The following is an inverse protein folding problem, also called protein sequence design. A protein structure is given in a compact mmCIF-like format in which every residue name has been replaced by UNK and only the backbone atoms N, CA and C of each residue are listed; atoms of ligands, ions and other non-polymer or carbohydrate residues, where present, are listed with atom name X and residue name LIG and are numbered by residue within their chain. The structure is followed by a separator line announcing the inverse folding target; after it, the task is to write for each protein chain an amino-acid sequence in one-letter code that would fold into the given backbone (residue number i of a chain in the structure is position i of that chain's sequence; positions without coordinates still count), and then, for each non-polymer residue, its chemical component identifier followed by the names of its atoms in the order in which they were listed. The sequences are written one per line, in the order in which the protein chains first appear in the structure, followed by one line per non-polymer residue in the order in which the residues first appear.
data_IF_109962844643
#
_entry.id   IF_109962844643
#
_cell.length_a   1.000
_cell.length_b   1.000
_cell.length_c   1.000
_cell.angle_alpha   90.00
_cell.angle_beta   90.00
_cell.angle_gamma   90.00
#
_symmetry.space_group_name_H-M   'P 1'
#
loop_
_entity.id
_entity.type
_entity.pdbx_description
1 polymer ?
#
# COMPACT_ATOMS: atom_id res chain seq x y z
N UNK A 1 -30.35 -16.48 25.63
CA UNK A 1 -29.83 -17.57 25.58
C UNK A 1 -28.10 -17.30 24.91
N UNK A 2 -27.36 -17.85 25.69
CA UNK A 2 -25.99 -16.96 25.42
C UNK A 2 -25.53 -18.29 24.52
N UNK A 3 -25.14 -17.54 23.38
CA UNK A 3 -24.94 -18.28 22.27
C UNK A 3 -23.67 -18.36 22.66
N UNK A 4 -23.08 -20.10 22.59
CA UNK A 4 -22.08 -20.59 22.79
C UNK A 4 -21.16 -20.57 21.72
N UNK A 5 -20.10 -19.75 21.70
CA UNK A 5 -19.11 -19.43 20.49
C UNK A 5 -18.94 -21.36 20.06
N UNK A 6 -18.95 -21.09 18.79
CA UNK A 6 -19.56 -22.81 18.42
C UNK A 6 -18.63 -23.24 18.11
N UNK A 7 -16.95 -22.35 17.74
CA UNK A 7 -15.54 -23.12 17.85
C UNK A 7 -15.35 -23.15 19.52
N UNK A 8 -15.83 -23.27 20.54
CA UNK A 8 -15.55 -23.77 21.62
C UNK A 8 -15.87 -25.11 21.59
N UNK A 9 -16.95 -25.47 21.12
CA UNK A 9 -17.09 -27.22 20.77
C UNK A 9 -17.02 -27.47 19.65
N UNK A 10 -15.71 -27.38 18.68
CA UNK A 10 -15.14 -27.98 17.99
C UNK A 10 -14.38 -29.27 18.45
N UNK A 11 -13.70 -30.23 17.55
CA UNK A 11 -12.30 -30.73 18.11
C UNK A 11 -11.60 -29.93 17.60
N UNK A 12 -10.08 -30.53 18.55
CA UNK A 12 -8.65 -29.57 17.81
C UNK A 12 -8.42 -29.80 16.67
N UNK A 13 -8.62 -31.25 15.94
CA UNK A 13 -8.13 -31.69 14.97
C UNK A 13 -9.13 -30.15 13.63
N UNK A 14 -10.16 -30.24 13.97
CA UNK A 14 -11.46 -29.58 13.29
C UNK A 14 -10.84 -27.92 13.52
N UNK A 15 -10.55 -27.47 14.50
CA UNK A 15 -10.07 -26.19 14.73
C UNK A 15 -8.71 -25.91 13.79
N UNK A 16 -7.55 -27.12 14.09
CA UNK A 16 -6.73 -26.81 12.60
C UNK A 16 -6.85 -26.84 11.50
N UNK A 17 -7.70 -27.75 11.23
CA UNK A 17 -8.04 -27.35 9.63
C UNK A 17 -8.87 -26.25 9.00
N UNK A 18 -9.86 -25.54 10.15
CA UNK A 18 -10.31 -24.33 9.80
C UNK A 18 -9.10 -23.29 9.96
N UNK A 19 -8.22 -23.43 10.92
CA UNK A 19 -7.29 -21.83 10.81
C UNK A 19 -6.77 -22.49 9.67
N UNK A 20 -5.19 -23.49 9.63
CA UNK A 20 -4.83 -23.71 8.61
C UNK A 20 -5.44 -23.23 7.00
N UNK A 21 -6.52 -23.40 7.02
CA UNK A 21 -7.40 -22.88 5.50
C UNK A 21 -7.76 -21.14 5.13
N UNK A 22 -6.78 -20.40 6.49
CA UNK A 22 -6.85 -19.33 6.15
C UNK A 22 -5.71 -18.68 5.79
N UNK A 23 -6.06 -18.68 4.76
CA UNK A 23 -5.02 -18.35 3.32
C UNK A 23 -4.60 -16.51 3.66
N UNK A 24 -4.99 -16.12 4.54
CA UNK A 24 -5.24 -14.74 4.79
C UNK A 24 -4.64 -14.34 6.12
N UNK A 25 -3.53 -13.69 6.38
CA UNK A 25 -2.33 -13.48 7.55
C UNK A 25 -3.29 -12.23 8.49
N UNK A 26 -4.34 -11.59 7.32
CA UNK A 26 -5.11 -10.46 8.27
C UNK A 26 -6.33 -10.77 8.67
N UNK A 27 -6.84 -11.64 8.33
CA UNK A 27 -8.08 -12.31 8.83
C UNK A 27 -7.68 -13.47 9.69
N UNK A 28 -6.97 -14.05 10.06
CA UNK A 28 -6.05 -15.15 10.78
C UNK A 28 -6.58 -13.99 12.01
N UNK A 29 -5.94 -12.83 12.38
CA UNK A 29 -5.68 -12.55 13.65
C UNK A 29 -7.17 -12.10 14.27
N UNK A 30 -7.92 -11.96 13.74
CA UNK A 30 -9.26 -11.79 13.94
C UNK A 30 -10.20 -13.03 14.33
N UNK A 31 -9.74 -14.42 14.01
CA UNK A 31 -10.21 -15.39 14.61
C UNK A 31 -9.46 -16.23 15.90
N UNK A 32 -8.12 -15.70 15.79
CA UNK A 32 -7.55 -16.14 16.89
C UNK A 32 -7.53 -15.67 17.97
N UNK A 33 -7.85 -14.32 17.95
CA UNK A 33 -8.37 -13.54 18.98
C UNK A 33 -9.64 -13.66 19.18
N UNK A 34 -10.49 -13.71 18.99
CA UNK A 34 -12.61 -13.87 19.26
C UNK A 34 -12.61 -14.72 19.80
N UNK A 35 -11.66 -16.26 20.13
CA UNK A 35 -12.33 -17.90 20.45
C UNK A 35 -10.78 -18.08 21.51
N UNK A 36 -11.24 -18.37 22.52
CA UNK A 36 -10.01 -19.02 23.19
C UNK A 36 -9.81 -20.20 22.89
N UNK A 37 -10.66 -21.27 22.23
CA UNK A 37 -10.02 -22.48 21.91
C UNK A 37 -9.49 -21.86 20.50
N UNK A 38 -9.56 -21.58 19.56
CA UNK A 38 -8.51 -21.03 18.58
C UNK A 38 -7.27 -20.61 18.87
N UNK A 39 -7.55 -19.69 20.02
CA UNK A 39 -6.13 -18.90 20.35
C UNK A 39 -4.98 -20.34 20.83
N UNK A 40 -5.54 -21.46 21.84
CA UNK A 40 -5.27 -22.12 22.68
C UNK A 40 -4.35 -23.02 21.09
N UNK A 41 -5.27 -23.70 20.17
CA UNK A 41 -4.88 -24.71 19.41
C UNK A 41 -3.67 -23.96 18.02
N UNK A 42 -4.10 -22.15 17.93
CA UNK A 42 -3.03 -21.65 17.27
C UNK A 42 -1.57 -21.65 18.24
N UNK A 43 -1.38 -21.24 19.46
CA UNK A 43 0.11 -21.49 20.60
C UNK A 43 0.52 -22.87 20.56
N UNK A 44 -0.25 -23.58 20.12
CA UNK A 44 0.26 -25.34 20.03
C UNK A 44 0.46 -25.84 18.65
N UNK A 45 -0.27 -25.49 17.60
CA UNK A 45 0.22 -25.21 16.33
C UNK A 45 0.04 -24.52 15.16
N UNK A 46 1.32 -23.63 15.45
CA UNK A 46 1.13 -22.03 14.97
C UNK A 46 1.92 -22.60 13.88
N UNK A 47 3.10 -22.89 13.60
CA UNK A 47 4.05 -23.36 12.42
C UNK A 47 2.77 -23.95 11.32
N UNK A 48 2.05 -25.33 11.41
CA UNK A 48 0.70 -25.61 10.61
C UNK A 48 -0.11 -24.95 10.03
N UNK A 49 -0.81 -24.03 11.26
CA UNK A 49 -1.57 -22.90 10.76
C UNK A 49 -0.71 -21.38 10.28
N UNK A 50 0.46 -21.05 10.62
CA UNK A 50 0.46 -19.70 9.99
C UNK A 50 1.18 -19.71 8.42
N UNK A 51 2.10 -20.50 8.30
CA UNK A 51 2.74 -20.36 7.19
C UNK A 51 1.56 -20.60 6.33
N UNK A 52 0.97 -21.41 5.90
CA UNK A 52 -0.36 -21.35 4.48
C UNK A 52 -1.07 -19.68 4.80
N UNK A 53 -1.26 -19.00 5.56
CA UNK A 53 -1.74 -17.93 5.84
C UNK A 53 -0.56 -16.82 5.18
N UNK A 54 0.77 -16.64 4.70
CA UNK A 54 2.01 -16.50 4.88
C UNK A 54 2.05 -16.46 3.20
N UNK A 55 2.47 -17.69 2.70
CA UNK A 55 2.90 -18.29 1.53
C UNK A 55 1.82 -18.47 0.41
N UNK A 56 0.46 -19.28 0.53
CA UNK A 56 -0.23 -19.66 -0.41
C UNK A 56 -1.29 -18.81 -0.12
N UNK A 57 -1.11 -17.99 -0.08
CA UNK A 57 -2.10 -16.65 0.30
C UNK A 57 -2.88 -16.01 -0.67
N UNK A 58 -3.64 -15.12 -0.64
CA UNK A 58 -4.60 -14.19 -1.19
C UNK A 58 -3.93 -12.71 -1.99
N UNK A 59 -2.49 -12.85 -0.35
CA UNK A 59 -1.63 -11.47 -0.81
C UNK A 59 -0.80 -12.03 -1.74
N UNK A 60 -0.89 -10.63 -2.72
CA UNK A 60 0.38 -10.52 -3.79
C UNK A 60 1.55 -11.08 -2.96
N UNK A 61 2.65 -11.90 -4.23
CA UNK A 61 3.72 -12.63 -4.10
C UNK A 61 4.64 -11.02 -3.27
N UNK A 62 4.29 -10.02 -3.97
CA UNK A 62 5.17 -8.95 -3.69
C UNK A 62 5.05 -8.64 -1.52
N UNK A 63 3.86 -8.61 -1.69
CA UNK A 63 3.47 -8.07 -0.17
C UNK A 63 3.86 -9.72 1.02
N UNK A 64 4.07 -10.62 0.16
CA UNK A 64 4.47 -11.82 0.90
C UNK A 64 5.54 -11.97 0.92
N UNK A 65 6.84 -11.66 0.53
CA UNK A 65 8.17 -11.55 0.36
C UNK A 65 7.89 -10.21 1.48
N UNK A 66 7.96 -9.33 1.19
CA UNK A 66 8.11 -7.95 2.42
C UNK A 66 7.25 -8.61 4.12
N UNK A 67 6.49 -9.15 4.40
CA UNK A 67 5.88 -9.79 5.24
C UNK A 67 6.83 -10.74 6.09
N UNK A 68 7.72 -12.24 4.83
CA UNK A 68 8.11 -12.53 5.40
C UNK A 68 10.03 -11.80 5.75
N UNK A 69 10.27 -11.40 5.34
CA UNK A 69 11.53 -10.02 5.37
C UNK A 69 11.09 -9.95 6.86
N UNK A 70 10.34 -8.69 7.26
CA UNK A 70 9.70 -8.37 8.35
C UNK A 70 9.63 -10.07 9.59
N UNK A 71 9.34 -10.96 9.47
CA UNK A 71 9.14 -11.97 10.03
C UNK A 71 10.88 -12.55 10.63
N UNK A 72 11.51 -12.49 9.48
CA UNK A 72 13.19 -12.85 9.59
C UNK A 72 14.07 -11.86 10.53
N UNK A 73 13.63 -10.46 9.94
CA UNK A 73 14.15 -9.57 10.96
C UNK A 73 13.72 -9.19 11.77
N UNK A 74 12.75 -9.79 12.77
CA UNK A 74 12.11 -9.77 13.65
C UNK A 74 13.00 -11.46 15.04
N UNK A 75 12.77 -12.14 14.01
CA UNK A 75 13.82 -13.05 14.41
C UNK A 75 15.19 -13.20 15.00
N UNK A 76 15.50 -12.16 14.25
CA UNK A 76 16.96 -11.29 14.30
C UNK A 76 17.99 -12.11 13.14
N UNK A 77 17.43 -12.81 12.06
CA UNK A 77 18.38 -13.50 11.15
C UNK A 77 19.10 -12.90 10.09
N UNK A 78 19.25 -11.10 10.86
CA UNK A 78 20.04 -10.33 9.64
C UNK A 78 20.98 -9.30 10.55
N UNK A 79 21.43 -10.35 11.66
CA UNK A 79 22.25 -9.73 12.56
C UNK A 79 23.86 -8.91 12.33
N UNK A 80 24.18 -9.94 11.31
CA UNK A 80 25.07 -9.67 10.16
C UNK A 80 24.86 -8.85 8.71
N UNK A 81 24.01 -8.46 8.53
CA UNK A 81 23.79 -7.72 6.88
C UNK A 81 23.59 -6.64 7.49
N UNK A 82 24.52 -5.36 6.88
CA UNK A 82 24.28 -4.25 6.89
C UNK A 82 22.80 -3.10 6.57
N UNK A 83 23.08 -2.35 7.42
CA UNK A 83 20.97 -1.39 7.44
C UNK A 83 21.60 -0.83 6.06
N UNK A 84 22.59 -0.34 5.69
CA UNK A 84 22.83 0.27 3.75
C UNK A 84 22.64 -0.54 2.54
N UNK A 85 23.09 -1.82 2.76
CA UNK A 85 23.23 -3.05 2.13
C UNK A 85 21.15 -3.89 1.91
N UNK A 86 20.42 -3.17 3.14
CA UNK A 86 19.19 -3.83 3.07
C UNK A 86 18.27 -2.24 2.54
N UNK A 87 18.79 -1.39 2.40
CA UNK A 87 18.15 -0.28 2.34
C UNK A 87 17.96 -0.35 0.93
N UNK A 88 19.68 -0.41 0.19
CA UNK A 88 19.63 -0.83 -1.54
C UNK A 88 18.71 -1.49 -1.77
N UNK A 89 18.87 -2.82 -1.34
CA UNK A 89 18.29 -3.73 -1.94
C UNK A 89 16.60 -3.45 -2.11
N UNK A 90 16.20 -3.03 -0.91
CA UNK A 90 14.53 -2.44 -0.85
C UNK A 90 14.61 -1.27 -1.86
N UNK A 91 14.72 -0.48 -2.35
CA UNK A 91 14.88 0.65 -3.43
C UNK A 91 14.97 0.21 -4.29
N UNK A 92 16.15 -0.82 -4.67
CA UNK A 92 16.61 -1.67 -6.24
C UNK A 92 15.17 -2.69 -6.51
N UNK A 93 14.42 -3.94 -5.27
CA UNK A 93 13.76 -4.07 -5.72
C UNK A 93 12.15 -3.27 -5.99
N UNK A 94 12.26 -2.18 -5.06
CA UNK A 94 10.67 -1.16 -5.69
C UNK A 94 10.91 -1.00 -7.12
N UNK A 95 11.93 -0.06 -7.11
CA UNK A 95 12.48 0.07 -8.73
C UNK A 95 12.49 -1.17 -10.36
N UNK A 96 12.59 -2.03 -8.91
CA UNK A 96 12.17 -3.59 -10.39
C UNK A 96 11.06 -4.04 -10.04
N UNK A 97 10.26 -3.41 -9.35
CA UNK A 97 9.02 -3.97 -9.73
C UNK A 97 8.41 -3.11 -10.73
N UNK A 98 8.67 -1.53 -10.52
CA UNK A 98 8.28 -0.25 -11.69
C UNK A 98 8.47 -0.98 -13.10
N UNK A 99 9.99 -1.14 -12.79
CA UNK A 99 10.44 -1.57 -14.78
C UNK A 99 9.87 -2.83 -15.01
N UNK A 100 9.34 -3.59 -14.52
CA UNK A 100 8.73 -4.96 -15.68
C UNK A 100 9.76 -5.71 -15.47
N UNK A 101 11.03 -5.92 -14.62
CA UNK A 101 12.10 -6.63 -14.50
C UNK A 101 12.40 -7.37 -13.62
N UNK A 102 11.30 -7.22 -12.73
CA UNK A 102 10.78 -8.50 -11.67
C UNK A 102 10.18 -9.78 -12.26
N UNK A 103 10.51 -10.29 -13.64
CA UNK A 103 9.72 -11.57 -14.36
C UNK A 103 11.47 -12.28 -13.85
N UNK A 104 11.23 -13.12 -13.22
CA UNK A 104 11.98 -14.15 -13.10
C UNK A 104 12.72 -14.69 -11.77
N UNK A 105 12.21 -13.61 -10.36
CA UNK A 105 12.43 -14.45 -9.19
C UNK A 105 13.61 -13.94 -8.68
N UNK A 106 14.77 -12.54 -8.98
CA UNK A 106 15.73 -12.67 -8.21
C UNK A 106 16.10 -11.30 -7.19
N UNK A 107 14.32 -10.80 -7.39
CA UNK A 107 14.39 -9.13 -6.15
C UNK A 107 13.27 -9.70 -4.92
N UNK A 108 14.11 -10.86 -4.25
CA UNK A 108 13.41 -11.44 -3.07
C UNK A 108 14.33 -10.61 -2.11
N UNK A 109 14.28 -10.97 -0.94
CA UNK A 109 15.04 -10.11 0.37
C UNK A 109 16.11 -11.24 0.69
N UNK A 110 16.89 -12.02 -0.38
CA UNK A 110 17.53 -12.91 0.18
C UNK A 110 19.46 -12.45 0.35
N UNK A 111 19.82 -12.48 1.71
CA UNK A 111 20.69 -11.62 1.98
C UNK A 111 21.87 -13.04 1.97
N UNK A 112 22.98 -13.13 1.50
CA UNK A 112 24.22 -14.23 2.05
C UNK A 112 24.59 -13.81 3.28
N UNK A 113 24.54 -13.37 3.83
CA UNK A 113 24.43 -12.34 5.59
C UNK A 113 23.16 -13.19 6.22
N UNK A 114 22.37 -13.42 5.83
CA UNK A 114 21.10 -13.81 6.89
C UNK A 114 21.14 -15.60 7.07
N UNK A 115 20.96 -15.56 8.69
CA UNK A 115 21.20 -16.93 9.19
C UNK A 115 20.03 -17.45 9.21
N UNK A 116 19.86 -18.89 8.66
CA UNK A 116 19.28 -19.82 8.67
C UNK A 116 18.48 -20.40 9.89
N UNK A 117 19.82 -20.36 10.60
CA UNK A 117 18.93 -20.78 11.67
C UNK A 117 17.73 -20.23 12.64
N UNK A 118 18.05 -18.84 12.52
CA UNK A 118 17.13 -17.70 13.00
C UNK A 118 15.88 -17.83 12.77
N UNK A 119 14.42 -18.81 13.08
CA UNK A 119 13.39 -19.33 12.69
C UNK A 119 12.63 -18.76 13.81
N UNK A 120 11.84 -18.01 13.20
CA UNK A 120 10.36 -16.88 13.90
C UNK A 120 9.95 -17.93 14.83
N UNK A 121 10.33 -17.33 16.12
CA UNK A 121 9.22 -18.23 17.38
C UNK A 121 7.67 -17.85 17.43
N UNK A 122 7.04 -18.79 18.55
CA UNK A 122 5.81 -18.49 18.68
C UNK A 122 5.76 -16.71 18.90
N UNK A 123 6.12 -16.81 19.78
CA UNK A 123 5.68 -14.65 20.06
C UNK A 123 5.79 -13.99 18.88
N UNK A 124 6.58 -14.21 17.84
CA UNK A 124 7.35 -13.45 16.61
C UNK A 124 5.92 -13.44 15.82
N UNK A 125 5.68 -14.97 15.79
CA UNK A 125 4.19 -15.35 15.05
C UNK A 125 3.32 -14.35 15.25
N UNK A 126 2.63 -14.38 16.75
CA UNK A 126 1.59 -13.89 16.94
C UNK A 126 1.62 -12.27 17.26
N UNK A 127 2.98 -11.96 17.29
CA UNK A 127 3.02 -10.40 17.13
C UNK A 127 2.75 -10.24 15.28
N UNK A 128 3.22 -10.59 14.53
CA UNK A 128 3.50 -10.59 13.27
C UNK A 128 1.60 -10.29 12.73
N UNK A 129 0.95 -11.71 13.01
CA UNK A 129 -0.56 -11.47 13.11
C UNK A 129 -1.43 -10.28 13.60
N UNK A 130 -0.82 -9.80 14.35
CA UNK A 130 -1.54 -9.02 15.68
C UNK A 130 -1.07 -7.50 14.84
N UNK A 131 0.12 -7.57 13.95
CA UNK A 131 0.18 -6.28 12.93
C UNK A 131 -0.62 -6.67 11.60
N UNK A 132 -0.59 -7.35 11.08
CA UNK A 132 -1.32 -8.13 10.43
C UNK A 132 -2.82 -7.02 10.67
N UNK A 133 -3.88 -8.05 11.45
CA UNK A 133 -4.86 -7.46 11.68
C UNK A 133 -5.02 -6.00 11.64
N UNK A 134 -4.15 -5.22 12.44
CA UNK A 134 -4.28 -3.53 12.59
C UNK A 134 -3.84 -2.95 11.14
N UNK A 135 -2.91 -3.35 10.24
CA UNK A 135 -2.56 -2.70 9.14
C UNK A 135 -3.96 -3.22 8.63
N UNK A 136 -4.83 -4.27 8.18
CA UNK A 136 -6.05 -4.29 7.79
C UNK A 136 -6.92 -3.24 8.52
N UNK A 137 -7.05 -2.87 9.97
CA UNK A 137 -7.99 -2.03 10.12
C UNK A 137 -7.77 -1.22 9.23
N UNK A 138 -6.31 0.05 9.71
CA UNK A 138 -5.85 0.79 9.19
C UNK A 138 -5.94 1.01 7.25
N UNK A 139 -6.07 0.32 6.69
CA UNK A 139 -6.35 0.03 5.28
C UNK A 139 -7.82 0.11 4.91
N UNK A 140 -8.81 0.06 5.66
CA UNK A 140 -9.90 0.05 5.62
C UNK A 140 -10.72 1.10 6.24
N UNK A 141 -9.98 2.42 7.16
CA UNK A 141 -10.49 3.34 7.49
C UNK A 141 -9.49 4.21 6.30
N UNK A 142 -8.82 3.65 6.16
CA UNK A 142 -7.97 4.77 5.12
C UNK A 142 -8.90 4.96 3.52
N UNK A 143 -9.52 3.80 3.07
CA UNK A 143 -9.87 3.60 1.90
C UNK A 143 -11.26 4.30 2.25
N UNK A 144 -12.36 4.07 3.63
CA UNK A 144 -13.39 4.86 4.04
C UNK A 144 -12.83 6.05 3.71
N UNK A 145 -12.35 6.92 4.52
CA UNK A 145 -11.85 8.29 4.67
C UNK A 145 -11.39 8.87 3.12
N UNK A 146 -10.92 8.37 2.50
CA UNK A 146 -10.67 8.82 0.59
C UNK A 146 -12.42 8.32 0.33
N UNK A 147 -12.75 7.63 -0.11
CA UNK A 147 -14.11 7.51 -0.21
C UNK A 147 -14.70 9.25 0.27
N UNK A 148 -15.06 9.40 1.36
CA UNK A 148 -15.61 10.29 2.03
C UNK A 148 -14.81 11.78 1.27
N UNK A 149 -14.03 11.81 0.97
CA UNK A 149 -13.49 12.91 0.49
C UNK A 149 -13.47 13.03 -1.05
N UNK A 150 -13.25 12.26 -1.58
CA UNK A 150 -13.61 12.31 -2.83
C UNK A 150 -14.99 12.47 -3.50
N UNK A 151 -15.94 11.89 -2.79
CA UNK A 151 -17.00 12.34 -2.95
C UNK A 151 -17.94 14.00 -2.26
N UNK A 152 -17.12 14.27 -0.99
CA UNK A 152 -17.37 16.04 -1.14
C UNK A 152 -16.62 16.53 -1.88
N UNK A 153 -15.77 16.31 -2.80
CA UNK A 153 -15.17 17.03 -3.51
C UNK A 153 -15.90 17.26 -4.87
N UNK A 154 -16.64 16.22 -5.31
CA UNK A 154 -17.64 15.81 -6.52
C UNK A 154 -19.03 16.70 -6.12
N UNK A 155 -19.88 17.06 -4.73
CA UNK A 155 -20.72 17.23 -4.94
C UNK A 155 -20.25 18.79 -3.93
N UNK A 156 -19.28 19.49 -4.12
CA UNK A 156 -19.08 20.89 -3.94
C UNK A 156 -18.47 21.30 -5.67
N UNK A 157 -18.73 20.76 -6.14
CA UNK A 157 -18.23 21.14 -7.70
C UNK A 157 -19.38 22.05 -8.76
N UNK A 158 -19.89 23.02 -9.59
CA UNK A 158 -20.48 23.39 -10.17
C UNK A 158 -21.47 22.53 -10.82
N UNK A 159 -22.70 22.24 -10.65
CA UNK A 159 -23.84 21.52 -11.34
C UNK A 159 -23.13 19.81 -11.28
N UNK A 160 -24.10 19.69 -9.91
CA UNK A 160 -25.08 19.28 -9.59
C UNK A 160 -25.99 17.66 -10.57
N UNK A 161 -25.04 17.08 -11.13
CA UNK A 161 -25.76 15.70 -11.90
C UNK A 161 -24.84 14.30 -10.74
N UNK A 162 -25.83 14.14 -10.78
CA UNK A 162 -26.16 12.56 -9.56
C UNK A 162 -25.76 11.50 -10.21
N UNK A 163 -24.52 11.18 -10.52
CA UNK A 163 -24.39 9.89 -10.68
C UNK A 163 -24.08 8.81 -9.01
N UNK A 164 -25.18 8.78 -8.13
CA UNK A 164 -25.04 8.73 -6.83
C UNK A 164 -24.92 6.85 -6.86
N UNK A 165 -24.12 5.97 -7.58
CA UNK A 165 -24.13 4.77 -7.83
C UNK A 165 -22.10 4.57 -7.24
N UNK A 166 -21.33 5.34 -7.71
CA UNK A 166 -19.71 4.65 -7.66
C UNK A 166 -19.28 4.82 -6.16
N UNK A 167 -19.82 5.92 -5.56
CA UNK A 167 -19.45 6.04 -3.80
C UNK A 167 -19.76 5.30 -2.89
N UNK A 168 -20.87 4.47 -3.06
CA UNK A 168 -21.53 3.35 -2.60
C UNK A 168 -20.76 1.90 -3.19
N UNK A 169 -19.93 1.54 -4.05
CA UNK A 169 -19.73 0.26 -4.41
C UNK A 169 -18.48 0.00 -3.45
N UNK A 170 -18.56 -1.10 -2.65
CA UNK A 170 -17.44 -1.41 -1.54
C UNK A 170 -16.33 -1.65 -2.68
N UNK A 171 -15.18 -1.63 -1.74
CA UNK A 171 -13.29 -1.35 -2.22
C UNK A 171 -13.22 -2.69 -3.36
N UNK A 172 -12.34 -2.63 -4.45
CA UNK A 172 -12.13 -3.86 -4.59
C UNK A 172 -10.78 -4.41 -4.59
N UNK A 173 -10.48 -5.32 -4.63
CA UNK A 173 -9.22 -6.69 -4.04
C UNK A 173 -8.22 -5.53 -4.27
N UNK A 174 -7.85 -4.50 -5.54
CA UNK A 174 -6.83 -4.23 -6.10
C UNK A 174 -6.58 -2.84 -4.76
N UNK A 175 -7.70 -2.19 -4.62
CA UNK A 175 -7.75 -0.61 -3.88
C UNK A 175 -7.55 -1.49 -2.21
N UNK A 176 -8.16 -2.17 -2.15
CA UNK A 176 -7.26 -3.10 -0.70
C UNK A 176 -6.01 -3.58 -0.87
N UNK A 177 -5.46 -4.33 -1.58
CA UNK A 177 -4.10 -4.44 -1.51
C UNK A 177 -3.11 -3.46 -1.87
N UNK A 178 -3.01 -2.50 -2.42
CA UNK A 178 -2.97 -1.15 -2.63
C UNK A 178 -2.31 -0.80 -1.47
N UNK A 179 -3.59 -0.34 -0.39
CA UNK A 179 -3.56 0.61 0.73
C UNK A 179 -2.97 -0.83 2.09
N UNK A 180 -3.37 -2.11 1.41
CA UNK A 180 -2.51 -2.77 2.69
C UNK A 180 -0.96 -2.81 2.22
N UNK A 181 -0.45 -2.40 0.99
CA UNK A 181 0.90 -2.90 0.49
C UNK A 181 1.61 -1.26 1.39
N UNK A 182 0.73 -0.32 1.33
CA UNK A 182 1.33 1.07 1.52
C UNK A 182 1.94 0.93 2.76
N UNK A 183 0.93 0.34 3.77
CA UNK A 183 0.52 0.12 5.06
C UNK A 183 2.39 -1.01 5.42
N UNK A 184 2.66 -1.40 5.25
CA UNK A 184 3.47 -2.52 5.19
C UNK A 184 4.68 -2.15 4.87
N UNK A 185 4.43 -0.87 3.97
CA UNK A 185 5.67 -0.68 3.44
C UNK A 185 5.91 0.63 4.76
N UNK A 186 5.29 1.46 5.00
CA UNK A 186 5.34 1.93 6.57
C UNK A 186 5.50 1.52 7.49
N UNK A 187 5.19 -0.25 8.04
CA UNK A 187 5.50 -1.02 9.02
C UNK A 187 7.06 -1.24 8.76
N UNK A 188 7.76 -1.59 7.43
CA UNK A 188 9.03 -1.80 7.50
C UNK A 188 10.05 -1.07 7.44
N UNK A 189 9.74 0.66 7.52
CA UNK A 189 10.42 1.73 7.98
C UNK A 189 10.61 1.45 9.46
N UNK A 190 9.71 1.28 10.02
CA UNK A 190 9.63 1.52 11.86
C UNK A 190 10.29 -0.44 12.22
N UNK A 191 9.84 -1.40 11.48
CA UNK A 191 11.01 -2.28 11.94
C UNK A 191 12.75 -1.99 11.50
N UNK A 192 12.63 -1.88 10.30
CA UNK A 192 14.16 -1.29 10.35
C UNK A 192 14.65 0.16 11.22
N UNK A 193 14.54 0.28 11.71
CA UNK A 193 14.91 1.42 12.93
C UNK A 193 15.04 0.77 14.01
N UNK A 194 13.69 -0.10 14.37
CA UNK A 194 13.25 -0.43 15.82
C UNK A 194 14.96 -2.08 15.40
N UNK A 195 15.54 -2.21 14.62
CA UNK A 195 16.02 -3.73 14.43
C UNK A 195 17.63 -3.06 14.41
N UNK A 196 17.17 -1.51 13.96
CA UNK A 196 18.79 -1.08 14.37
C UNK A 196 19.41 -0.38 15.43
N UNK A 197 18.24 0.05 16.46
CA UNK A 197 18.04 -0.20 17.73
C UNK A 197 18.60 -0.85 18.45
N UNK A 198 18.04 -2.11 18.42
CA UNK A 198 18.31 -3.42 19.23
C UNK A 198 19.52 -4.17 18.47
N UNK A 199 20.32 -3.98 17.77
CA UNK A 199 20.98 -4.69 17.34
C UNK A 199 20.86 -5.73 16.38
N UNK A 200 19.68 -6.03 16.20
CA UNK A 200 19.11 -7.22 14.97
C UNK A 200 19.55 -6.95 13.76
N UNK A 201 19.98 -5.94 13.19
CA UNK A 201 21.00 -5.44 11.59
C UNK A 201 22.43 -4.69 12.14
N UNK A 202 23.11 -5.08 11.47
CA UNK A 202 24.73 -4.40 11.14
C UNK A 202 24.63 -2.65 11.14
N UNK A 203 24.68 -1.81 12.34
CA UNK A 203 24.53 -0.37 11.79
C UNK A 203 26.11 0.10 11.11
N UNK A 204 26.31 1.15 10.47
CA UNK A 204 27.20 1.65 9.77
C UNK A 204 27.67 2.46 11.09
N UNK A 205 28.74 2.66 11.12
CA UNK A 205 30.25 3.71 12.14
C UNK A 205 29.17 5.42 11.57
N UNK A 206 29.17 5.35 10.29
CA UNK A 206 28.22 6.62 10.26
C UNK A 206 27.22 7.08 10.44
N UNK A 207 26.99 6.86 12.09
CA UNK A 207 25.78 7.04 12.38
C UNK A 207 24.23 8.09 12.04
N UNK A 208 24.92 8.75 11.97
CA UNK A 208 24.03 10.25 12.17
C UNK A 208 23.25 10.46 10.83
N UNK A 209 23.77 10.17 9.52
CA UNK A 209 23.12 10.00 8.12
C UNK A 209 22.60 8.88 8.13
N UNK A 210 22.31 7.44 8.47
CA UNK A 210 21.78 6.55 7.74
C UNK A 210 20.35 6.94 8.59
N UNK A 211 20.38 6.98 9.78
CA UNK A 211 19.21 7.24 10.45
C UNK A 211 18.21 7.98 10.33
N UNK A 212 18.39 8.99 9.77
CA UNK A 212 17.96 10.27 9.12
C UNK A 212 17.15 10.08 7.75
N UNK A 213 17.83 9.24 7.13
CA UNK A 213 17.49 8.77 5.69
C UNK A 213 16.13 7.70 6.14
N UNK A 214 15.60 7.10 7.15
CA UNK A 214 14.94 6.19 7.51
C UNK A 214 13.29 6.93 7.42
N UNK A 215 13.39 7.85 7.21
CA UNK A 215 11.60 8.47 7.23
C UNK A 215 11.07 7.86 6.17
N UNK A 216 9.66 7.68 6.34
CA UNK A 216 8.97 6.90 4.87
C UNK A 216 8.53 7.65 3.53
N UNK A 217 8.76 9.03 3.96
CA UNK A 217 8.69 9.95 3.28
C UNK A 217 9.66 10.22 2.38
N UNK A 218 10.82 10.94 3.14
CA UNK A 218 12.08 10.84 2.24
C UNK A 218 12.74 9.28 1.63
N UNK A 219 12.33 8.23 2.61
CA UNK A 219 12.89 7.31 1.90
C UNK A 219 12.37 6.66 -0.02
N UNK A 220 10.94 6.87 0.11
CA UNK A 220 10.12 6.83 -1.14
C UNK A 220 10.24 7.82 -2.02
N UNK A 221 10.84 8.96 -1.62
CA UNK A 221 10.71 10.44 -2.38
C UNK A 221 11.21 9.90 -3.87
N UNK A 222 10.18 10.34 -4.70
CA UNK A 222 10.14 10.02 -6.19
C UNK A 222 10.83 11.36 -7.10
N UNK A 223 11.62 12.45 -6.15
CA UNK A 223 12.29 13.47 -6.63
C UNK A 223 13.89 12.95 -6.95
N UNK A 224 13.78 11.64 -5.92
CA UNK A 224 15.51 10.75 -6.29
C UNK A 224 15.81 9.14 -6.79
N UNK A 225 14.21 9.19 -6.82
CA UNK A 225 14.09 7.58 -7.01
C UNK A 225 13.00 6.96 -8.43
N UNK A 226 13.11 6.32 -8.82
CA UNK A 226 12.13 5.83 -10.03
C UNK A 226 10.88 5.15 -9.38
N UNK A 227 11.00 5.75 -7.78
CA UNK A 227 9.75 4.85 -6.74
C UNK A 227 8.23 6.09 -7.02
N UNK A 228 8.05 6.19 -7.62
CA UNK A 228 6.91 7.33 -8.28
C UNK A 228 5.75 6.77 -7.88
N UNK A 229 5.14 5.47 -8.10
CA UNK A 229 3.79 4.77 -7.44
C UNK A 229 4.00 4.26 -6.80
N UNK A 230 5.30 3.70 -5.78
CA UNK A 230 5.34 3.68 -3.91
C UNK A 230 5.31 4.63 -3.46
N UNK A 231 5.85 5.91 -3.75
CA UNK A 231 5.89 7.24 -3.14
C UNK A 231 4.61 7.71 -3.18
N UNK A 232 3.55 7.49 -4.06
CA UNK A 232 2.01 7.93 -3.90
C UNK A 232 1.23 7.28 -3.14
N UNK A 233 1.81 5.92 -3.29
CA UNK A 233 0.43 5.11 -2.26
C UNK A 233 1.34 5.09 -0.81
N UNK A 234 2.53 5.16 -0.93
CA UNK A 234 2.79 5.11 0.92
C UNK A 234 2.24 6.69 1.36
N UNK A 235 2.74 7.79 0.51
CA UNK A 235 2.08 9.40 0.89
C UNK A 235 0.50 9.47 1.46
N UNK A 236 -0.23 8.52 0.31
CA UNK A 236 -1.50 8.05 0.83
C UNK A 236 -1.91 7.98 1.58
N UNK A 237 -0.72 6.99 2.63
CA UNK A 237 -1.18 6.35 3.77
C UNK A 237 -1.00 7.22 5.03
N UNK A 238 0.18 8.12 4.57
CA UNK A 238 0.78 8.49 5.97
C UNK A 238 -0.25 10.12 5.91
N UNK A 239 -1.04 10.92 5.05
CA UNK A 239 -1.77 11.84 4.90
C UNK A 239 -3.03 11.03 5.41
N UNK A 240 -3.47 10.03 5.45
CA UNK A 240 -5.02 9.49 5.95
C UNK A 240 -4.14 9.30 7.64
N UNK A 241 -2.86 8.91 7.99
CA UNK A 241 -2.14 8.40 9.53
C UNK A 241 -2.42 10.17 9.74
N UNK A 242 -1.72 10.98 9.59
CA UNK A 242 -1.87 12.39 10.00
C UNK A 242 -3.28 13.41 10.33
N UNK A 243 -3.90 12.59 9.03
CA UNK A 243 -5.31 13.96 9.35
C UNK A 243 -6.20 12.87 10.08
N UNK A 244 -6.08 11.51 10.46
CA UNK A 244 -7.29 11.27 10.89
C UNK A 244 -7.02 10.63 12.56
N UNK A 245 -5.46 11.01 13.39
CA UNK A 245 -5.45 10.56 14.33
C UNK A 245 -5.35 11.33 15.41
N UNK A 246 -5.15 12.29 14.90
CA UNK A 246 -4.33 13.81 15.91
C UNK A 246 -3.29 13.21 16.25
N UNK A 247 -2.34 12.20 16.04
CA UNK A 247 -1.44 11.87 16.72
C UNK A 247 -0.24 12.20 16.33
N UNK A 248 0.48 13.44 16.82
CA UNK A 248 1.71 14.08 16.37
C UNK A 248 2.90 13.01 16.03
N UNK A 249 2.96 12.20 16.46
CA UNK A 249 4.07 10.84 16.77
C UNK A 249 3.84 9.77 16.21
N UNK A 250 3.70 9.38 14.89
CA UNK A 250 3.61 7.93 14.35
C UNK A 250 5.20 7.50 14.21
N UNK A 251 5.76 7.95 14.76
CA UNK A 251 7.55 8.09 14.40
C UNK A 251 7.98 6.75 14.47
N UNK A 252 6.73 5.33 15.59
CA UNK A 252 7.67 4.73 15.98
C UNK A 252 6.60 3.59 15.77
N UNK A 253 5.49 3.25 15.82
CA UNK A 253 4.78 2.71 15.65
C UNK A 253 3.09 2.91 14.73
N UNK A 254 3.03 2.10 14.00
CA UNK A 254 1.36 2.06 13.25
C UNK A 254 0.24 2.52 14.81
N UNK A 255 -0.95 2.64 14.85
CA UNK A 255 -1.72 2.98 15.64
C UNK A 255 -2.74 2.18 15.86
N UNK A 256 -3.35 1.82 17.40
CA UNK A 256 -3.78 0.44 17.43
C UNK A 256 -5.17 0.31 16.92
N UNK A 257 -5.74 -0.73 16.87
CA UNK A 257 -6.97 -0.95 15.61
C UNK A 257 -8.21 -0.56 16.31
N UNK A 258 -8.45 -0.08 17.81
CA UNK A 258 -9.49 -0.48 19.01
C UNK A 258 -10.20 0.53 18.33
N UNK A 259 -10.76 1.89 17.48
CA UNK A 259 -11.37 3.00 17.41
C UNK A 259 -12.30 2.79 15.90
N UNK A 260 -11.49 1.92 15.07
CA UNK A 260 -11.84 2.26 13.57
C UNK A 260 -12.34 0.94 13.16
N UNK A 261 -12.48 -0.18 14.07
CA UNK A 261 -13.10 -1.39 13.61
C UNK A 261 -14.75 -1.47 13.17
N UNK A 262 -14.36 -0.56 12.24
CA UNK A 262 -15.75 -1.65 11.15
C UNK A 262 -15.42 -3.06 10.56
N UNK A 263 -16.79 -4.16 10.95
CA UNK A 263 -16.33 -5.10 10.29
C UNK A 263 -17.23 -5.76 8.84
N UNK A 264 -16.07 -5.92 8.00
CA UNK A 264 -16.13 -6.24 6.68
C UNK A 264 -15.59 -7.59 6.32
N UNK A 265 -16.24 -8.35 5.46
CA UNK A 265 -15.32 -9.62 4.96
C UNK A 265 -14.16 -8.88 3.95
N UNK A 266 -13.13 -9.53 3.58
CA UNK A 266 -12.01 -8.97 2.99
C UNK A 266 -12.52 -8.79 1.34
N UNK A 267 -12.29 -7.95 0.40
CA UNK A 267 -12.46 -7.87 -0.78
C UNK A 267 -12.34 -8.83 -1.54
N UNK A 268 -13.04 -9.33 -2.00
CA UNK A 268 -12.87 -10.22 -2.98
C UNK A 268 -13.74 -9.74 -4.33
N UNK A 269 -14.08 -8.89 -4.53
CA UNK A 269 -14.59 -7.92 -5.66
C UNK A 269 -13.51 -7.99 -6.52
N UNK A 270 -13.46 -8.41 -7.96
CA UNK A 270 -12.88 -8.25 -9.18
C UNK A 270 -11.64 -8.44 -8.66
N UNK A 271 -11.37 -9.86 -7.59
CA UNK A 271 -9.76 -10.32 -7.54
C UNK A 271 -9.73 -11.08 -9.02
N UNK A 272 -8.85 -10.90 -9.22
CA UNK A 272 -8.01 -11.61 -10.15
C UNK A 272 -7.78 -13.49 -10.02
N UNK A 273 -8.31 -14.55 -10.95
CA UNK A 273 -8.36 -15.47 -10.55
C UNK A 273 -6.69 -16.42 -10.39
N UNK A 274 -5.36 -15.29 -10.86
CA UNK A 274 -4.64 -16.59 -10.94
C UNK A 274 -3.68 -15.55 -9.91
N UNK A 275 -2.77 -16.28 -9.38
CA UNK A 275 -1.31 -15.41 -8.87
C UNK A 275 -0.20 -14.68 -9.78
N UNK A 276 -0.38 -14.69 -10.95
CA UNK A 276 0.17 -14.31 -11.50
C UNK A 276 -0.48 -12.59 -12.21
N UNK A 277 -1.77 -13.15 -12.19
CA UNK A 277 -2.96 -11.55 -12.52
C UNK A 277 -2.89 -10.80 -11.40
N UNK A 278 -2.99 -11.31 -10.28
CA UNK A 278 -2.69 -10.73 -8.63
C UNK A 278 -1.39 -10.02 -8.98
N UNK A 279 -0.54 -10.48 -8.93
CA UNK A 279 1.06 -9.48 -9.07
C UNK A 279 1.15 -8.86 -10.09
N UNK A 280 0.50 -8.95 -11.56
CA UNK A 280 0.62 -7.94 -12.76
C UNK A 280 -0.67 -6.39 -12.17
N UNK A 281 -1.53 -7.20 -11.68
CA UNK A 281 -2.28 -5.96 -11.22
C UNK A 281 -1.96 -4.74 -10.24
N UNK A 282 -1.07 -5.09 -9.55
CA UNK A 282 -0.19 -4.36 -8.78
C UNK A 282 1.42 -3.74 -8.64
N UNK A 283 1.82 -4.45 -9.76
CA UNK A 283 2.92 -3.49 -10.54
C UNK A 283 2.83 -2.64 -10.95
N UNK A 284 1.66 -2.46 -11.99
CA UNK A 284 1.77 -1.04 -12.72
C UNK A 284 1.21 0.09 -11.55
N UNK A 285 1.40 1.41 -11.36
CA UNK A 285 0.96 2.52 -10.96
C UNK A 285 -0.79 2.21 -11.15
N UNK A 286 -1.18 3.14 -10.30
CA UNK A 286 -2.46 3.24 -10.80
C UNK A 286 -2.95 3.62 -11.21
N UNK A 287 -4.32 3.26 -12.17
CA UNK A 287 -4.79 4.54 -13.22
C UNK A 287 -5.04 5.80 -13.02
N UNK A 288 -5.41 6.33 -11.85
CA UNK A 288 -5.22 7.61 -11.40
C UNK A 288 -4.25 8.36 -11.59
N UNK A 289 -2.91 7.85 -11.20
CA UNK A 289 -1.57 8.48 -10.91
C UNK A 289 -1.05 8.30 -12.09
N UNK A 290 -1.31 7.64 -13.43
CA UNK A 290 -1.36 7.25 -15.22
C UNK A 290 -1.77 7.95 -15.59
N UNK A 291 -3.07 8.41 -15.30
CA UNK A 291 -4.35 9.52 -16.30
C UNK A 291 -3.63 10.30 -15.63
N UNK A 292 -3.48 11.29 -14.71
CA UNK A 292 -2.71 12.74 -14.30
C UNK A 292 -1.20 12.93 -14.54
N UNK A 293 -0.30 11.93 -14.91
CA UNK A 293 0.85 12.11 -15.19
C UNK A 293 0.60 12.27 -16.63
N UNK A 294 -0.09 11.70 -17.32
CA UNK A 294 -0.10 11.78 -18.88
C UNK A 294 -1.05 12.75 -19.16
N UNK A 295 -1.97 13.24 -18.59
CA UNK A 295 -2.31 14.53 -18.78
C UNK A 295 -1.86 15.63 -18.74
N UNK A 296 -0.77 15.40 -18.11
CA UNK A 296 0.21 16.86 -17.62
C UNK A 296 1.38 17.03 -17.82
N UNK A 297 1.66 15.66 -19.69
CA UNK A 297 2.38 15.96 -20.52
C UNK A 297 2.30 16.61 -21.66
N UNK A 298 0.59 17.15 -21.78
CA UNK A 298 0.13 17.85 -22.83
C UNK A 298 0.61 19.14 -22.42
N UNK A 299 1.29 20.00 -24.10
CA UNK A 299 1.29 21.32 -23.83
C UNK A 299 0.32 22.19 -23.20
N UNK A 300 -0.99 22.12 -23.60
CA UNK A 300 -2.25 22.73 -23.24
C UNK A 300 -3.01 22.04 -22.76
N UNK A 301 -2.44 21.05 -22.07
CA UNK A 301 -3.75 20.51 -20.79
C UNK A 301 -3.51 21.48 -19.18
N UNK A 302 -4.93 21.55 -19.32
CA UNK A 302 -5.48 22.61 -17.93
C UNK A 302 -4.65 22.08 -16.90
N UNK A 303 -4.02 20.71 -16.58
CA UNK A 303 -3.70 20.86 -15.39
C UNK A 303 -2.81 20.29 -15.32
N UNK A 304 -1.78 20.84 -16.03
CA UNK A 304 -0.17 20.39 -16.28
C UNK A 304 0.91 20.99 -15.31
N UNK A 305 0.16 21.85 -14.45
CA UNK A 305 1.14 22.54 -13.28
C UNK A 305 0.37 22.27 -12.37
N UNK A 306 -0.68 21.16 -11.91
CA UNK A 306 -1.37 21.12 -10.74
C UNK A 306 -0.82 19.82 -10.04
N UNK A 307 0.26 18.82 -10.69
CA UNK A 307 0.85 18.06 -10.21
C UNK A 307 0.23 16.73 -9.74
N UNK A 308 0.23 15.83 -8.90
CA UNK A 308 -0.31 14.43 -8.47
C UNK A 308 -0.84 15.00 -7.11
N UNK A 309 -0.17 15.61 -6.05
CA UNK A 309 -0.70 15.91 -4.68
C UNK A 309 -1.92 16.32 -4.63
N UNK A 310 -2.66 17.19 -4.81
CA UNK A 310 -4.36 17.57 -5.20
C UNK A 310 -5.11 16.01 -5.20
N UNK A 311 -4.37 15.21 -6.16
CA UNK A 311 -5.56 14.40 -6.86
C UNK A 311 -5.00 13.18 -5.42
N UNK A 312 -3.77 13.11 -5.29
CA UNK A 312 -3.31 12.24 -3.93
C UNK A 312 -4.40 12.46 -2.57
N UNK A 313 -4.64 13.45 -2.69
CA UNK A 313 -5.26 13.81 -1.29
C UNK A 313 -7.10 13.59 -1.62
N UNK A 314 -7.27 13.41 -2.72
CA UNK A 314 -8.34 12.42 -2.69
C UNK A 314 -8.36 10.87 -3.10
N UNK A 315 -7.33 10.43 -2.59
CA UNK A 315 -7.05 8.88 -2.70
C UNK A 315 -6.90 8.55 -4.36
N UNK A 316 -6.53 9.10 -5.62
CA UNK A 316 -6.31 8.97 -6.31
C UNK A 316 -5.53 7.53 -7.00
N UNK A 317 -3.98 7.53 -5.93
CA UNK A 317 -3.14 6.68 -5.96
C UNK A 317 -3.51 5.20 -4.94
N UNK A 318 -4.70 4.84 -5.04
CA UNK A 318 -5.18 3.68 -4.33
C UNK A 318 -6.26 3.29 -5.20
N UNK A 319 -7.75 4.21 -6.21
CA UNK A 319 -8.31 3.71 -6.71
C UNK A 319 -7.86 3.30 -8.35
N UNK A 320 -8.89 2.23 -8.42
CA UNK A 320 -8.77 1.37 -9.82
C UNK A 320 -9.54 1.81 -10.53
N UNK A 321 -9.45 1.27 -11.90
CA UNK A 321 -9.93 1.71 -13.26
C UNK A 321 -11.46 1.83 -13.40
N UNK A 322 -12.13 0.85 -12.68
CA UNK A 322 -13.56 0.37 -12.60
C UNK A 322 -14.10 2.00 -11.89
N UNK A 323 -13.66 1.99 -10.65
CA UNK A 323 -14.10 3.38 -9.51
C UNK A 323 -13.93 4.70 -10.62
N UNK A 324 -12.77 4.99 -11.30
CA UNK A 324 -12.49 6.15 -11.94
C UNK A 324 -13.72 6.14 -13.11
N UNK A 325 -13.73 4.82 -13.93
CA UNK A 325 -15.01 4.62 -15.03
C UNK A 325 -16.36 5.10 -14.35
N UNK A 326 -16.80 4.66 -13.13
CA UNK A 326 -18.08 4.74 -12.10
C UNK A 326 -17.71 6.23 -12.14
N UNK A 327 -17.38 6.87 -11.92
CA UNK A 327 -17.06 8.41 -11.28
C UNK A 327 -16.52 9.20 -12.82
N UNK A 328 -16.88 8.76 -13.90
CA UNK A 328 -16.91 9.27 -15.01
C UNK A 328 -15.28 10.21 -15.62
N UNK A 329 -14.30 9.76 -14.52
CA UNK A 329 -13.17 9.60 -15.07
C UNK A 329 -11.79 9.14 -15.66
N UNK A 330 -12.76 8.17 -16.37
CA UNK A 330 -11.83 7.32 -17.06
C UNK A 330 -13.08 6.41 -18.31
N UNK A 331 -12.97 6.16 -19.75
CA UNK A 331 -13.30 5.19 -19.63
C UNK A 331 -13.12 3.24 -19.04
N UNK A 332 -14.24 2.54 -19.11
CA UNK A 332 -14.39 1.42 -18.27
C UNK A 332 -13.25 0.06 -18.62
N UNK A 333 -12.90 -0.81 -17.73
CA UNK A 333 -11.35 -1.76 -18.37
C UNK A 333 -12.05 -2.30 -19.58
N UNK A 334 -11.09 -2.30 -20.11
CA UNK A 334 -10.94 -3.37 -21.74
C UNK A 334 -10.99 -2.61 -22.77
N UNK A 335 -11.59 -1.17 -22.89
CA UNK A 335 -11.09 -0.45 -24.16
C UNK A 335 -9.76 0.35 -24.39
N UNK A 336 -8.78 -0.45 -23.82
CA UNK A 336 -7.55 -0.16 -24.38
C UNK A 336 -6.78 0.80 -23.33
N UNK A 337 -5.55 1.24 -23.57
CA UNK A 337 -5.22 2.24 -22.58
C UNK A 337 -6.27 3.55 -23.58
N UNK A 338 -6.30 4.38 -22.59
CA UNK A 338 -7.60 5.58 -22.18
C UNK A 338 -7.57 6.49 -23.86
N UNK A 339 -7.99 6.18 -24.84
CA UNK A 339 -7.82 6.75 -26.08
C UNK A 339 -8.95 8.23 -25.89
N UNK A 340 -8.25 9.29 -25.94
CA UNK A 340 -9.06 10.28 -25.87
C UNK A 340 -8.97 11.21 -24.46
N UNK A 341 -7.80 10.88 -23.50
CA UNK A 341 -8.23 11.36 -22.39
C UNK A 341 -8.89 13.07 -22.11
N UNK A 342 -8.36 13.75 -23.21
CA UNK A 342 -8.76 15.28 -23.42
C UNK A 342 -10.04 15.40 -23.02
N UNK A 343 -11.28 14.10 -23.51
CA UNK A 343 -12.72 14.32 -22.53
C UNK A 343 -13.09 14.48 -21.38
N UNK A 344 -11.93 13.63 -20.82
CA UNK A 344 -11.72 13.53 -19.50
C UNK A 344 -11.15 15.59 -18.55
N UNK A 345 -10.82 15.91 -19.04
CA UNK A 345 -10.49 17.46 -18.47
C UNK A 345 -11.13 17.89 -17.61
N UNK A 346 -12.17 18.51 -18.31
CA UNK A 346 -12.91 19.09 -17.53
C UNK A 346 -13.06 18.25 -16.01
N UNK A 347 -13.39 17.01 -16.50
CA UNK A 347 -13.81 16.20 -14.98
C UNK A 347 -12.77 16.10 -14.21
N UNK A 348 -11.59 16.67 -14.45
CA UNK A 348 -11.04 15.90 -13.25
C UNK A 348 -10.28 17.78 -13.01
N UNK A 349 -10.29 18.71 -13.83
CA UNK A 349 -10.00 19.76 -13.61
C UNK A 349 -11.01 20.20 -12.17
N UNK A 350 -12.24 19.63 -12.27
CA UNK A 350 -13.61 20.14 -11.27
C UNK A 350 -12.94 19.64 -10.22
N UNK A 351 -11.95 18.61 -10.07
CA UNK A 351 -11.59 17.70 -8.39
C UNK A 351 -10.93 19.38 -7.59
N UNK A 352 -9.78 20.38 -8.36
CA UNK A 352 -9.15 20.89 -8.12
C UNK A 352 -9.83 22.07 -7.11
N UNK A 353 -9.38 22.51 -5.89
CA UNK A 353 -9.80 22.86 -4.88
C UNK A 353 -9.21 24.77 -5.32
N UNK A 354 -9.94 25.54 -5.25
CA UNK A 354 -9.72 26.66 -5.47
C UNK A 354 -7.57 27.22 -5.24
N UNK A 355 -7.52 27.10 -4.33
CA UNK A 355 -6.25 27.06 -3.89
C UNK A 355 -5.50 25.87 -4.50
N UNK A 356 -5.94 24.71 -4.95
CA UNK A 356 -4.86 23.84 -5.91
C UNK A 356 -4.88 24.54 -7.18
N UNK A 357 -5.90 25.53 -7.44
CA UNK A 357 -5.69 26.41 -8.75
C UNK A 357 -4.65 27.82 -8.65
N UNK A 358 -4.65 28.20 -7.79
CA UNK A 358 -4.10 29.23 -7.42
C UNK A 358 -2.16 28.77 -7.65
N UNK A 359 -2.27 27.25 -6.55
CA UNK A 359 -0.93 26.87 -6.92
C UNK A 359 -0.08 26.85 -8.25
N UNK A 360 -1.30 25.67 -9.09
CA UNK A 360 -1.05 25.66 -10.15
C UNK A 360 -0.67 26.70 -11.11
N UNK A 361 -1.48 27.80 -11.02
CA UNK A 361 -0.91 28.97 -11.58
C UNK A 361 -0.11 29.67 -11.06
N UNK A 362 0.80 29.46 -10.00
CA UNK A 362 2.72 30.03 -9.33
C UNK A 362 3.39 29.36 -10.04
N UNK A 363 2.82 27.60 -10.33
CA UNK A 363 4.14 26.87 -10.94
C UNK A 363 3.47 27.06 -12.10
N UNK A 364 3.16 27.84 -13.10
CA UNK A 364 3.02 28.22 -14.19
C UNK A 364 4.13 29.35 -14.74
N UNK A 365 3.68 30.26 -13.75
CA UNK A 365 4.60 31.28 -13.83
C UNK A 365 5.52 31.20 -13.72
N UNK A 366 6.40 30.42 -12.79
CA UNK A 366 7.43 30.12 -12.73
C UNK A 366 8.73 29.36 -13.96
N UNK A 367 7.24 28.18 -13.71
CA UNK A 367 7.99 27.36 -15.66
C UNK A 367 8.14 28.27 -16.37
N UNK A 368 7.26 29.48 -16.86
CA UNK A 368 7.40 30.28 -17.91
C UNK A 368 8.51 31.08 -17.90
N UNK A 369 9.05 31.73 -16.34
CA UNK A 369 10.35 32.56 -15.84
C UNK A 369 11.24 31.75 -16.32
N UNK A 370 11.10 30.40 -15.97
CA UNK A 370 12.49 29.44 -16.41
C UNK A 370 12.71 29.01 -17.88
N UNK A 371 11.89 30.12 -18.88
CA UNK A 371 11.65 29.31 -20.36
C UNK A 371 10.88 28.62 -20.98
N UNK A 372 9.74 27.78 -19.94
CA UNK A 372 9.14 26.98 -20.53
C UNK A 372 9.55 25.45 -19.89
N UNK A 373 10.95 25.47 -19.47
CA UNK A 373 11.09 24.03 -19.05
C UNK A 373 10.70 24.30 -17.62
N UNK A 374 9.32 23.22 -17.90
CA UNK A 374 9.11 22.30 -16.54
C UNK A 374 10.60 21.55 -16.39
N UNK A 375 10.81 21.00 -14.67
CA UNK A 375 11.84 20.27 -14.44
C UNK A 375 11.83 18.76 -14.72
N UNK A 376 12.76 18.06 -15.50
CA UNK A 376 12.44 16.82 -15.87
C UNK A 376 11.39 15.75 -15.29
N UNK A 377 10.31 15.60 -15.91
CA UNK A 377 9.65 14.93 -15.63
C UNK A 377 10.05 13.41 -16.25
N UNK A 378 10.89 13.22 -14.93
CA UNK A 378 10.96 11.27 -15.29
C UNK A 378 10.01 10.77 -15.58
N UNK A 379 9.97 9.73 -16.82
CA UNK A 379 8.77 8.88 -17.39
C UNK A 379 9.12 7.97 -16.48
N UNK A 380 7.20 7.62 -16.01
CA UNK A 380 6.60 6.71 -15.26
C UNK A 380 7.07 5.42 -15.68
N UNK A 381 7.46 5.22 -17.14
CA UNK A 381 7.63 4.18 -17.92
C UNK A 381 8.07 4.30 -18.70
N UNK A 382 9.62 3.70 -18.81
CA UNK A 382 10.35 3.88 -20.39
C UNK A 382 9.89 2.88 -21.47
N UNK A 383 9.10 3.17 -22.28
CA UNK A 383 8.24 2.32 -23.37
C UNK A 383 9.09 1.28 -23.56
N UNK A 384 8.82 0.15 -22.94
CA UNK A 384 9.55 -0.96 -23.82
C UNK A 384 9.77 -1.14 -25.30
N UNK A 385 10.27 -0.60 -26.34
CA UNK A 385 10.53 -1.03 -27.76
C UNK A 385 10.15 -2.11 -27.84
N UNK A 386 9.09 -2.14 -28.28
CA UNK A 386 8.49 -3.67 -29.32
C UNK A 386 9.29 -4.88 -29.27
#
# INVERSE_FOLDING_TARGET
MEGTSQFESLPTEVLIQILASILDIHCLWSIVTSSPASYRVFNRYSEEIFWPSVSDGVLPTQTQELVRFLLHLRAGAFQKTRLGDVTRKIKDREAGIVLGTCKGGVLGYDFPTMDPSKEPSLEVMRAMIAVAGRIRCLSRACIAHYLERVTAARTEGPAGESSSSATGTPPSWVEEQRVIRAFWRIQLIHELKLAAREGRILRSAAVAEEEDGLDAGSFYDSSVSNLKAAYHEVMTAIEFLRDSLAVKDYSDQLPPATELARHFPPSTLRMPSSSALRQSSLVMPTDGLWIVDSMSRGAHSPIKYAGFEPYRALGFAIWDRQRLADMGLASPPGHGRVTGLGSYFSCWLRLLSPSDLVRAEESMREAESQGGRLGPLQPMIQDNAS
#
